data_IF_885650624989
#
_entry.id   IF_885650624989
#
_cell.length_a   1.000
_cell.length_b   1.000
_cell.length_c   1.000
_cell.angle_alpha   90.00
_cell.angle_beta   90.00
_cell.angle_gamma   90.00
#
_symmetry.space_group_name_H-M   'P 1'
#
loop_
_entity.id
_entity.type
_entity.pdbx_description
1 polymer ?
#
# COMPACT_ATOMS: atom_id res chain seq x y z
N UNK A 1 -3.27 38.88 -31.55
CA UNK A 1 -2.32 38.34 -30.53
C UNK A 1 -2.76 37.89 -29.10
N UNK A 2 -3.57 39.03 -28.99
CA UNK A 2 -4.54 39.13 -27.23
C UNK A 2 -4.67 37.70 -26.89
N UNK A 3 -5.69 37.03 -27.69
CA UNK A 3 -6.44 35.47 -27.67
C UNK A 3 -5.24 34.36 -26.95
N UNK A 4 -4.15 34.59 -27.33
CA UNK A 4 -3.23 32.59 -26.84
C UNK A 4 -3.20 33.57 -25.39
N UNK A 5 -2.08 34.70 -24.94
CA UNK A 5 -2.25 34.97 -23.86
C UNK A 5 -3.00 35.03 -22.91
N UNK A 6 -4.16 35.34 -23.41
CA UNK A 6 -5.73 34.98 -22.12
C UNK A 6 -5.82 33.52 -21.98
N UNK A 7 -5.75 32.86 -22.84
CA UNK A 7 -5.76 31.16 -22.90
C UNK A 7 -4.82 30.75 -22.03
N UNK A 8 -3.54 31.13 -21.99
CA UNK A 8 -2.11 30.52 -21.31
C UNK A 8 -2.94 31.39 -19.92
N UNK A 9 -3.30 32.33 -19.77
CA UNK A 9 -3.15 33.29 -17.99
C UNK A 9 -4.56 31.89 -17.00
N UNK A 10 -5.20 31.59 -18.11
CA UNK A 10 -6.54 30.69 -17.58
C UNK A 10 -6.21 29.70 -17.74
N UNK A 11 -5.47 28.37 -18.34
CA UNK A 11 -4.99 27.49 -18.54
C UNK A 11 -4.39 27.46 -16.91
N UNK A 12 -3.22 28.29 -16.49
CA UNK A 12 -2.23 28.54 -15.74
C UNK A 12 -2.78 28.72 -13.98
N UNK A 13 -4.45 29.42 -14.10
CA UNK A 13 -5.26 29.58 -12.86
C UNK A 13 -5.81 28.93 -12.71
N UNK A 14 -6.09 27.91 -13.96
CA UNK A 14 -6.99 26.77 -13.27
C UNK A 14 -6.38 25.22 -13.29
N UNK A 15 -4.59 25.21 -13.28
CA UNK A 15 -4.15 24.29 -12.77
C UNK A 15 -3.54 24.64 -11.74
N UNK A 16 -3.16 25.94 -11.18
CA UNK A 16 -2.92 26.82 -9.80
C UNK A 16 -3.60 26.16 -8.97
N UNK A 17 -5.53 26.54 -9.13
CA UNK A 17 -6.34 26.38 -8.18
C UNK A 17 -6.84 24.79 -8.06
N UNK A 18 -6.27 24.40 -9.28
CA UNK A 18 -6.55 22.66 -9.53
C UNK A 18 -5.35 22.00 -7.96
N UNK A 19 -4.07 22.36 -7.62
CA UNK A 19 -3.08 22.10 -7.06
C UNK A 19 -3.24 22.36 -5.66
N UNK A 20 -3.81 23.47 -5.76
CA UNK A 20 -4.47 24.00 -4.49
C UNK A 20 -5.34 22.92 -3.99
N UNK A 21 -6.36 23.29 -4.18
CA UNK A 21 -7.86 22.74 -4.02
C UNK A 21 -7.50 20.79 -3.68
N UNK A 22 -7.23 20.38 -4.57
CA UNK A 22 -6.46 19.08 -5.12
C UNK A 22 -5.06 18.42 -3.67
N UNK A 23 -4.62 19.41 -3.57
CA UNK A 23 -3.76 19.45 -2.09
C UNK A 23 -4.60 19.33 -1.02
N UNK A 24 -5.61 20.13 -0.81
CA UNK A 24 -5.96 19.95 0.53
C UNK A 24 -7.04 18.68 0.12
N UNK A 25 -7.84 18.69 -0.37
CA UNK A 25 -9.25 17.47 -0.84
C UNK A 25 -8.09 16.40 -0.51
N UNK A 26 -7.00 15.95 -1.40
CA UNK A 26 -6.47 14.55 -1.34
C UNK A 26 -5.70 14.33 0.00
N UNK A 27 -5.30 15.34 0.88
CA UNK A 27 -4.73 14.86 2.34
C UNK A 27 -6.11 15.07 2.95
N UNK A 28 -6.86 15.60 3.27
CA UNK A 28 -7.87 15.12 3.92
C UNK A 28 -8.37 13.47 3.78
N UNK A 29 -8.41 13.38 2.73
CA UNK A 29 -8.87 11.94 2.18
C UNK A 29 -7.94 10.57 2.35
N UNK A 30 -6.62 11.46 2.22
CA UNK A 30 -5.54 9.96 2.45
C UNK A 30 -5.68 10.26 4.24
N UNK A 31 -5.91 11.23 5.16
CA UNK A 31 -6.05 11.39 6.61
C UNK A 31 -6.46 10.65 7.17
N UNK A 32 -8.01 10.41 6.12
CA UNK A 32 -9.20 9.96 6.77
C UNK A 32 -9.02 8.16 6.36
N UNK A 33 -8.09 7.96 5.64
CA UNK A 33 -7.92 6.53 4.74
C UNK A 33 -7.09 5.91 6.12
N UNK A 34 -6.71 6.67 6.37
CA UNK A 34 -5.23 5.88 7.54
C UNK A 34 -5.59 5.79 8.81
N UNK A 35 -6.49 7.05 9.06
CA UNK A 35 -7.22 7.37 10.38
C UNK A 35 -7.21 6.23 11.49
N UNK A 36 -7.70 4.90 11.16
CA UNK A 36 -7.84 3.66 11.31
C UNK A 36 -6.78 3.37 12.45
N UNK A 37 -5.45 3.78 11.73
CA UNK A 37 -4.05 2.95 11.93
C UNK A 37 -3.65 3.95 12.68
N UNK A 38 -4.02 5.44 12.66
CA UNK A 38 -3.04 6.34 13.62
C UNK A 38 -3.37 6.01 14.79
N UNK A 39 -5.12 5.80 14.96
CA UNK A 39 -6.00 5.33 16.49
C UNK A 39 -5.65 4.32 16.88
N UNK A 40 -5.34 3.16 16.15
CA UNK A 40 -4.24 1.99 16.26
C UNK A 40 -2.60 2.37 17.46
N UNK A 41 -2.03 3.40 17.60
CA UNK A 41 -1.07 3.92 18.35
C UNK A 41 -0.46 4.19 16.46
N UNK A 42 -0.50 4.18 15.60
CA UNK A 42 0.47 4.45 14.29
C UNK A 42 0.86 5.74 14.67
N UNK A 43 2.68 6.10 14.43
CA UNK A 43 3.21 8.03 14.12
C UNK A 43 2.39 8.07 12.56
N UNK A 44 2.20 8.96 12.11
CA UNK A 44 2.29 9.53 11.03
C UNK A 44 3.74 10.20 10.85
N UNK A 45 4.10 9.39 9.56
CA UNK A 45 5.49 10.24 9.55
C UNK A 45 5.18 10.87 7.84
N UNK A 46 4.13 10.44 6.98
CA UNK A 46 4.08 11.28 5.57
C UNK A 46 2.70 11.51 5.55
N UNK A 47 2.38 12.49 4.82
CA UNK A 47 0.77 12.76 4.38
C UNK A 47 1.38 13.68 3.42
N UNK A 48 1.23 13.28 2.18
CA UNK A 48 0.98 14.13 1.08
C UNK A 48 -0.75 14.32 0.43
N UNK A 49 -1.10 14.55 -0.76
CA UNK A 49 -2.25 14.64 -1.23
C UNK A 49 -2.52 13.05 -1.99
N UNK A 50 -1.55 12.08 -2.49
CA UNK A 50 -1.73 11.31 -2.84
C UNK A 50 -1.31 10.01 -2.45
N UNK A 51 -0.34 10.44 -1.13
CA UNK A 51 0.30 9.16 -0.61
C UNK A 51 0.38 9.42 1.06
N UNK A 52 0.67 8.53 2.01
CA UNK A 52 0.77 8.59 3.43
C UNK A 52 1.89 7.45 4.15
N UNK A 53 2.64 7.99 4.81
CA UNK A 53 3.05 6.83 5.43
C UNK A 53 3.02 6.71 6.94
N UNK A 54 2.16 5.82 8.19
CA UNK A 54 2.42 5.22 8.89
C UNK A 54 3.21 4.30 9.42
N UNK A 55 4.12 4.54 10.49
CA UNK A 55 5.06 3.27 10.82
C UNK A 55 4.60 3.23 12.27
N UNK A 56 4.41 1.91 12.59
CA UNK A 56 4.95 1.53 14.51
C UNK A 56 6.29 0.95 14.72
N UNK A 57 6.32 2.05 15.82
CA UNK A 57 7.70 1.91 16.35
C UNK A 57 8.06 0.70 17.46
N UNK A 58 8.38 -0.06 16.94
CA UNK A 58 8.81 -1.55 17.93
C UNK A 58 7.62 -2.20 18.99
N UNK A 59 6.83 -3.20 18.20
CA UNK A 59 6.06 -3.65 19.88
C UNK A 59 6.74 -4.79 20.04
N UNK A 60 6.12 -5.99 20.66
CA UNK A 60 6.61 -7.08 21.12
C UNK A 60 7.42 -7.54 20.04
N UNK A 61 6.48 -8.39 19.03
CA UNK A 61 6.80 -8.67 18.02
C UNK A 61 7.52 -8.42 16.50
N UNK A 62 7.43 -7.17 16.35
CA UNK A 62 8.23 -6.46 15.25
C UNK A 62 9.28 -5.07 15.53
N UNK A 63 10.46 -5.49 15.10
CA UNK A 63 11.59 -4.16 15.49
C UNK A 63 11.28 -2.79 14.60
N UNK A 64 10.28 -3.49 13.28
CA UNK A 64 9.83 -2.18 12.57
C UNK A 64 8.40 -2.95 11.70
N UNK A 65 7.34 -1.97 11.75
CA UNK A 65 6.17 -2.07 11.03
C UNK A 65 5.68 -1.05 10.67
N UNK A 66 5.77 -0.54 8.73
CA UNK A 66 5.73 0.66 8.03
C UNK A 66 4.64 0.09 6.70
N UNK A 67 3.39 0.72 6.84
CA UNK A 67 2.32 1.08 6.05
C UNK A 67 2.41 2.19 5.11
N UNK A 68 2.44 2.16 3.93
CA UNK A 68 2.47 3.42 2.90
C UNK A 68 1.35 2.84 1.95
N UNK A 69 0.52 4.28 1.95
CA UNK A 69 -0.69 4.09 0.81
C UNK A 69 -0.17 4.83 -0.06
N UNK A 70 -0.58 4.36 -1.19
CA UNK A 70 -0.63 5.10 -2.33
C UNK A 70 -1.96 5.14 -2.87
N UNK A 71 -2.43 6.15 -3.25
CA UNK A 71 -3.70 6.41 -4.06
C UNK A 71 -4.14 7.16 -5.25
N UNK A 72 -4.51 8.62 -4.97
CA UNK A 72 -4.62 9.43 -6.28
C UNK A 72 -3.61 10.42 -6.39
N UNK A 73 -3.62 10.75 -7.97
CA UNK A 73 -2.65 11.52 -8.45
C UNK A 73 -3.23 12.81 -8.53
N UNK A 74 -3.44 13.62 -7.24
CA UNK A 74 -3.92 15.01 -7.10
C UNK A 74 -3.18 15.85 -7.84
N UNK A 75 -2.03 15.50 -8.12
CA UNK A 75 -0.85 16.35 -9.11
C UNK A 75 -1.60 16.83 -10.72
N UNK A 76 -2.01 15.77 -10.57
CA UNK A 76 -3.22 16.15 -12.32
C UNK A 76 -4.50 15.90 -12.54
N UNK A 77 -5.05 17.05 -12.82
CA UNK A 77 -6.29 16.94 -12.75
C UNK A 77 -7.18 16.04 -14.14
N UNK A 78 -6.16 16.14 -14.95
CA UNK A 78 -6.96 15.25 -16.27
C UNK A 78 -6.31 13.98 -16.07
N UNK A 79 -5.60 13.39 -15.07
CA UNK A 79 -5.18 11.89 -14.97
C UNK A 79 -5.78 11.28 -13.63
N UNK A 80 -6.54 12.49 -12.62
CA UNK A 80 -7.40 12.06 -11.69
C UNK A 80 -8.31 10.64 -12.47
N UNK A 81 -9.50 11.45 -13.31
CA UNK A 81 -10.66 10.48 -13.95
C UNK A 81 -9.85 8.97 -14.07
N UNK A 82 -8.74 8.78 -15.25
CA UNK A 82 -8.40 7.79 -15.47
C UNK A 82 -7.69 7.10 -14.41
N UNK A 83 -7.22 7.67 -13.44
CA UNK A 83 -6.27 6.21 -12.32
C UNK A 83 -7.56 6.04 -11.24
N UNK A 84 -8.67 6.96 -11.50
CA UNK A 84 -9.89 6.33 -10.23
C UNK A 84 -10.72 4.80 -11.29
N UNK A 85 -10.58 5.14 -12.55
CA UNK A 85 -11.19 3.99 -12.81
C UNK A 85 -9.99 3.00 -13.46
N UNK A 86 -8.98 3.01 -13.66
CA UNK A 86 -8.16 1.78 -13.75
C UNK A 86 -7.87 1.65 -12.27
N UNK A 87 -7.64 2.41 -11.20
CA UNK A 87 -7.27 2.00 -9.80
C UNK A 87 -8.48 2.73 -8.52
N UNK A 88 -9.37 1.79 -8.52
CA UNK A 88 -10.66 2.43 -7.72
C UNK A 88 -10.01 2.71 -6.20
N UNK A 89 -9.21 1.75 -5.73
CA UNK A 89 -8.88 1.47 -4.43
C UNK A 89 -7.55 1.61 -4.40
N UNK A 90 -6.78 2.26 -3.10
CA UNK A 90 -5.63 2.53 -2.59
C UNK A 90 -4.91 1.55 -2.93
N UNK A 91 -3.43 1.36 -3.31
CA UNK A 91 -2.79 0.75 -3.18
C UNK A 91 -1.47 1.03 -1.95
N UNK A 92 -1.74 -0.61 -0.90
CA UNK A 92 -0.61 -0.51 0.38
C UNK A 92 -0.04 -1.35 0.03
N UNK A 93 1.53 -0.69 0.56
CA UNK A 93 3.14 -1.32 0.86
C UNK A 93 3.06 -1.20 1.72
N UNK A 94 3.04 -2.70 2.85
CA UNK A 94 3.38 -2.95 4.50
C UNK A 94 4.97 -3.57 3.97
N UNK A 95 5.51 -2.66 4.87
CA UNK A 95 7.05 -3.07 5.20
C UNK A 95 7.21 -3.73 6.95
N UNK A 96 7.42 -5.00 7.32
CA UNK A 96 7.26 -5.13 8.30
C UNK A 96 8.73 -6.31 8.79
N UNK A 97 9.28 -6.00 9.59
CA UNK A 97 10.66 -6.77 10.55
C UNK A 97 10.15 -7.49 11.94
N UNK A 98 9.79 -8.45 11.64
CA UNK A 98 9.23 -9.33 12.97
C UNK A 98 10.74 -9.63 13.82
N UNK A 99 10.77 -9.79 15.27
CA UNK A 99 11.63 -9.80 15.64
C UNK A 99 12.40 -11.43 15.87
N UNK A 100 11.74 -12.11 15.67
CA UNK A 100 11.66 -13.96 14.31
C UNK A 100 12.23 -13.73 13.44
N UNK A 101 12.81 -13.44 13.11
CA UNK A 101 13.60 -13.84 11.51
C UNK A 101 12.93 -14.86 10.75
N UNK A 102 12.57 -14.87 9.53
CA UNK A 102 11.36 -16.09 9.04
C UNK A 102 12.79 -16.19 8.11
N UNK A 103 13.34 -17.03 7.80
CA UNK A 103 14.36 -17.80 7.08
C UNK A 103 14.04 -18.19 5.40
N UNK A 104 15.15 -18.08 5.08
CA UNK A 104 14.72 -18.54 3.45
C UNK A 104 13.93 -17.31 2.62
N UNK A 105 13.93 -17.63 1.20
CA UNK A 105 13.49 -16.06 0.27
C UNK A 105 12.44 -17.09 -0.31
N UNK A 106 11.15 -16.04 -0.64
CA UNK A 106 9.92 -16.20 -1.47
C UNK A 106 9.56 -15.08 -1.71
N UNK A 107 9.09 -15.43 -3.23
CA UNK A 107 8.53 -14.01 -3.67
C UNK A 107 7.78 -14.64 -4.52
N UNK A 108 5.80 -14.29 -3.98
CA UNK A 108 4.40 -14.44 -4.58
C UNK A 108 4.07 -13.21 -5.12
N UNK A 109 3.64 -13.13 -6.16
CA UNK A 109 3.08 -12.35 -6.81
C UNK A 109 1.69 -12.72 -8.11
N UNK A 110 0.67 -12.05 -7.54
CA UNK A 110 -0.18 -12.23 -8.58
C UNK A 110 -0.15 -11.50 -10.08
N UNK A 111 -0.80 -11.96 -10.93
CA UNK A 111 -0.72 -11.64 -12.57
C UNK A 111 -1.95 -12.26 -13.09
N UNK A 112 -2.65 -11.19 -13.48
CA UNK A 112 -3.66 -10.06 -12.91
C UNK A 112 -3.75 -9.13 -11.96
N UNK A 113 -3.93 -8.43 -11.54
CA UNK A 113 -4.29 -8.19 -10.07
C UNK A 113 -5.45 -8.34 -9.84
N UNK A 114 -5.55 -8.25 -8.85
CA UNK A 114 -7.52 -8.27 -8.27
C UNK A 114 -7.48 -10.09 -8.06
N UNK A 115 -6.32 -10.60 -8.60
CA UNK A 115 -7.10 -12.27 -8.74
C UNK A 115 -6.21 -13.05 -7.41
N UNK A 116 -5.84 -12.27 -6.38
CA UNK A 116 -5.13 -13.10 -5.06
C UNK A 116 -5.62 -14.12 -4.47
N UNK A 117 -7.62 -13.82 -4.07
CA UNK A 117 -8.37 -14.63 -3.46
C UNK A 117 -8.30 -16.11 -4.28
N UNK A 118 -7.65 -15.99 -5.54
CA UNK A 118 -8.23 -17.29 -6.60
C UNK A 118 -7.11 -18.23 -6.41
N UNK A 119 -6.14 -17.47 -5.54
CA UNK A 119 -4.92 -18.40 -5.47
C UNK A 119 -4.30 -18.54 -6.88
N UNK A 120 -4.05 -17.73 -7.47
CA UNK A 120 -3.37 -17.83 -8.80
C UNK A 120 -1.82 -17.03 -8.54
N UNK A 121 -0.47 -17.39 -8.05
CA UNK A 121 0.19 -17.01 -7.63
C UNK A 121 1.51 -17.37 -9.07
N UNK A 122 2.25 -16.65 -9.24
CA UNK A 122 3.65 -17.05 -9.70
C UNK A 122 4.95 -16.77 -8.38
N UNK A 123 5.13 -17.88 -8.20
CA UNK A 123 6.22 -18.39 -6.78
C UNK A 123 7.39 -18.15 -7.45
N UNK A 124 8.20 -18.03 -6.62
CA UNK A 124 10.09 -18.25 -6.79
C UNK A 124 10.22 -18.15 -5.03
N UNK A 125 11.10 -19.06 -4.94
CA UNK A 125 11.59 -19.54 -3.57
C UNK A 125 13.24 -20.35 -3.49
N UNK A 126 13.89 -19.39 -2.40
CA UNK A 126 15.33 -20.29 -2.16
C UNK A 126 15.29 -20.69 -1.14
N UNK A 127 16.36 -21.64 -0.62
CA UNK A 127 16.60 -22.15 0.84
C UNK A 127 15.36 -21.64 1.90
N UNK A 128 13.95 -22.63 1.09
CA UNK A 128 13.23 -22.71 1.99
C UNK A 128 12.21 -23.63 1.41
N UNK A 129 11.63 -24.95 2.09
CA UNK A 129 10.95 -26.08 1.96
C UNK A 129 9.90 -25.70 0.53
N UNK A 130 9.59 -26.56 -0.02
CA UNK A 130 8.33 -26.85 -1.05
C UNK A 130 6.96 -26.80 0.04
N UNK A 131 6.90 -27.36 1.32
CA UNK A 131 5.78 -27.08 2.30
C UNK A 131 5.49 -26.25 2.87
N UNK A 132 6.71 -25.57 2.91
CA UNK A 132 6.90 -23.84 4.07
C UNK A 132 6.30 -23.02 2.65
N UNK A 133 6.48 -23.23 1.69
CA UNK A 133 6.45 -22.26 0.70
C UNK A 133 5.13 -22.23 0.07
N UNK A 134 4.44 -23.86 0.00
CA UNK A 134 2.76 -24.03 -0.16
C UNK A 134 1.99 -23.10 1.47
N UNK A 135 2.76 -23.44 2.57
CA UNK A 135 1.92 -22.95 3.87
C UNK A 135 1.73 -21.56 3.78
N UNK A 136 3.12 -21.03 2.95
CA UNK A 136 2.89 -19.37 3.01
C UNK A 136 2.14 -18.56 1.82
N UNK A 137 2.41 -19.11 0.75
CA UNK A 137 1.07 -19.52 -0.45
C UNK A 137 -0.39 -19.43 -0.08
N UNK A 138 -1.06 -19.88 0.67
CA UNK A 138 -2.22 -20.39 1.57
C UNK A 138 -2.27 -19.34 2.11
N UNK A 139 -1.72 -18.85 3.15
CA UNK A 139 -1.81 -17.70 4.41
C UNK A 139 -1.78 -16.52 3.67
N UNK A 140 -1.24 -16.26 2.57
CA UNK A 140 -1.23 -15.21 1.51
C UNK A 140 -2.90 -14.59 0.79
N UNK A 141 -2.77 -16.43 -0.09
CA UNK A 141 -4.27 -15.94 -0.62
C UNK A 141 -5.35 -16.14 0.24
N UNK A 142 -5.44 -16.81 1.12
CA UNK A 142 -6.49 -16.48 2.14
C UNK A 142 -7.07 -14.93 2.26
N UNK A 143 -5.79 -13.98 2.77
CA UNK A 143 -5.76 -12.59 3.17
C UNK A 143 -6.05 -11.63 2.07
N UNK A 144 -5.80 -12.42 0.81
CA UNK A 144 -6.03 -11.63 -0.51
C UNK A 144 -4.20 -10.47 -0.73
N UNK A 145 -3.22 -11.25 -0.79
CA UNK A 145 -1.86 -9.97 -0.45
C UNK A 145 -1.65 -10.28 -2.35
N UNK A 146 -1.61 -9.34 -2.66
CA UNK A 146 -1.61 -9.60 -4.43
C UNK A 146 -0.09 -9.50 -4.57
N UNK A 147 0.99 -9.09 -3.75
CA UNK A 147 2.52 -9.60 -3.60
C UNK A 147 2.40 -10.25 -2.57
N UNK A 148 4.05 -10.94 -2.11
CA UNK A 148 4.83 -10.99 -0.55
C UNK A 148 5.94 -11.39 -0.91
N UNK A 149 6.82 -10.91 -0.34
CA UNK A 149 8.45 -10.91 -0.65
C UNK A 149 9.00 -11.35 0.79
N UNK A 150 9.87 -12.27 0.95
CA UNK A 150 10.39 -13.01 2.44
C UNK A 150 11.49 -12.77 2.33
N UNK A 151 12.47 -12.62 2.70
CA UNK A 151 13.66 -12.44 3.08
C UNK A 151 14.89 -11.46 2.49
N UNK A 152 14.38 -10.23 1.79
CA UNK A 152 14.94 -8.60 1.74
C UNK A 152 14.70 -8.32 3.15
N UNK A 153 15.60 -6.65 2.54
CA UNK A 153 15.03 -5.74 4.13
C UNK A 153 14.17 -4.75 3.95
N UNK A 154 13.09 -4.79 4.27
CA UNK A 154 12.57 -5.18 5.47
C UNK A 154 12.38 -6.51 5.26
N UNK A 155 11.97 -7.69 6.66
CA UNK A 155 12.07 -9.23 6.24
C UNK A 155 11.12 -10.13 5.40
N UNK A 156 10.17 -8.83 5.39
CA UNK A 156 8.32 -9.19 4.66
C UNK A 156 8.06 -7.77 4.68
N UNK A 157 7.99 -7.73 2.87
CA UNK A 157 7.14 -6.77 2.48
C UNK A 157 5.86 -7.27 1.61
N UNK A 158 4.98 -6.97 1.99
CA UNK A 158 3.46 -7.10 1.44
C UNK A 158 2.92 -5.77 0.28
N UNK A 159 2.27 -6.29 -0.95
CA UNK A 159 1.84 -5.18 -1.37
C UNK A 159 0.38 -5.78 -1.88
N UNK A 160 -0.68 -4.91 -1.34
CA UNK A 160 -2.09 -5.28 -1.30
C UNK A 160 -3.21 -4.25 -2.09
N UNK A 161 -4.21 -4.28 -2.22
CA UNK A 161 -5.52 -3.15 -2.25
C UNK A 161 -5.74 -3.03 -0.88
N UNK A 162 -6.23 -2.00 -0.77
CA UNK A 162 -6.93 -1.43 0.49
C UNK A 162 -8.14 -1.76 0.43
N UNK A 163 -8.72 -2.57 0.49
CA UNK A 163 -10.44 -3.56 0.47
C UNK A 163 -10.94 -2.72 1.85
N UNK A 164 -10.29 -2.63 3.07
CA UNK A 164 -11.08 -2.43 4.42
C UNK A 164 -10.38 -1.18 5.00
N UNK A 165 -10.86 -1.21 5.82
CA UNK A 165 -10.00 0.04 6.68
C UNK A 165 -8.47 -0.52 6.96
N UNK A 166 -8.08 0.70 7.43
CA UNK A 166 -6.46 0.47 7.89
C UNK A 166 -6.14 -0.15 9.29
N UNK A 167 -6.77 -0.27 9.68
CA UNK A 167 -6.62 -1.07 10.93
C UNK A 167 -6.98 -2.74 10.79
N UNK A 168 -8.18 -3.01 10.20
CA UNK A 168 -8.41 -4.52 10.28
C UNK A 168 -7.37 -4.82 8.68
N UNK A 169 -6.49 -4.16 7.55
CA UNK A 169 -5.67 -4.49 6.98
C UNK A 169 -4.26 -5.17 7.77
N UNK A 170 -4.13 -4.03 9.34
CA UNK A 170 -3.03 -4.26 10.02
C UNK A 170 -3.33 -5.66 10.81
N UNK A 171 -4.88 -6.02 11.07
CA UNK A 171 -4.45 -7.24 11.71
C UNK A 171 -4.44 -8.29 10.83
N UNK A 172 -4.60 -8.41 9.91
CA UNK A 172 -4.37 -9.40 8.82
C UNK A 172 -2.82 -9.73 8.40
N UNK A 173 -2.05 -8.69 8.32
CA UNK A 173 -0.66 -8.50 8.51
C UNK A 173 -0.35 -9.44 9.57
N UNK A 174 -0.60 -9.10 10.63
CA UNK A 174 -0.31 -9.27 12.21
C UNK A 174 -0.68 -11.28 12.23
N UNK A 175 -1.78 -11.71 11.85
CA UNK A 175 -1.88 -13.04 11.67
C UNK A 175 -1.43 -13.41 10.39
N UNK A 176 -1.13 -13.33 9.71
CA UNK A 176 -0.23 -13.38 8.65
C UNK A 176 1.06 -13.83 8.90
N UNK A 177 1.98 -13.06 9.62
CA UNK A 177 2.94 -13.36 10.24
C UNK A 177 3.45 -14.20 11.28
N UNK A 178 2.10 -13.74 12.37
CA UNK A 178 2.06 -15.47 13.10
C UNK A 178 2.01 -16.48 12.27
N UNK A 179 0.61 -16.92 11.41
CA UNK A 179 0.90 -18.03 10.79
C UNK A 179 2.05 -18.40 9.95
N UNK A 180 3.11 -17.91 9.74
CA UNK A 180 4.28 -18.02 9.30
C UNK A 180 5.75 -18.04 9.81
N UNK A 181 6.00 -17.51 10.93
CA UNK A 181 6.87 -17.88 11.72
C UNK A 181 7.07 -18.69 12.33
#
# INVERSE_FOLDING_TARGET
MVVVEEVIILIVIVFALWYFIGSIIGRRIMRRTIKSCIDRGGSLRLLTSSSSLVEYKGDDKYYYLGLYVDWLPFDNIINLPLRLLTRPRPLVIIKAEPKKKIQGYLHLIVEPRGKALKGEYSIKYHNMSKERASKILDEASKRGFEKVVIGDKPNITIITVLRDDCATLLERVREFTDAIS
#
